data_IF_738531694305
#
_entry.id   IF_738531694305
#
_cell.length_a   1.000
_cell.length_b   1.000
_cell.length_c   1.000
_cell.angle_alpha   90.00
_cell.angle_beta   90.00
_cell.angle_gamma   90.00
#
_symmetry.space_group_name_H-M   'P 1'
#
loop_
_entity.id
_entity.type
_entity.pdbx_description
1 polymer ?
#
# COMPACT_ATOMS: atom_id res chain seq x y z
N UNK A 1 14.93 -3.73 -16.89
CA UNK A 1 15.10 -2.12 -17.15
C UNK A 1 15.07 -1.76 -16.12
N UNK A 2 16.52 -0.68 -15.91
CA UNK A 2 16.84 0.10 -15.09
C UNK A 2 15.50 1.49 -14.30
N UNK A 3 14.74 1.61 -15.57
CA UNK A 3 13.93 2.65 -15.97
C UNK A 3 12.33 1.26 -16.23
N UNK A 4 11.05 1.29 -15.54
CA UNK A 4 10.26 0.96 -15.96
C UNK A 4 9.38 1.40 -17.26
N UNK A 5 8.96 0.79 -18.05
CA UNK A 5 7.87 1.17 -18.83
C UNK A 5 6.83 1.18 -18.18
N UNK A 6 5.76 2.73 -18.32
CA UNK A 6 4.44 2.71 -17.70
C UNK A 6 3.34 3.14 -18.80
N UNK A 7 2.50 2.26 -18.85
CA UNK A 7 1.41 3.03 -19.71
C UNK A 7 -0.17 2.92 -19.04
N UNK A 8 -1.33 4.13 -19.85
CA UNK A 8 -2.00 4.57 -19.01
C UNK A 8 -3.44 4.20 -19.98
N UNK A 9 -4.33 3.24 -19.36
CA UNK A 9 -5.63 3.59 -20.26
C UNK A 9 -6.59 4.02 -19.54
N UNK A 10 -7.39 4.68 -19.79
CA UNK A 10 -8.94 5.56 -19.60
C UNK A 10 -10.00 4.50 -19.69
N UNK A 11 -10.97 4.68 -18.94
CA UNK A 11 -12.67 4.28 -19.27
C UNK A 11 -13.47 5.69 -19.22
N UNK A 12 -14.46 5.82 -19.77
CA UNK A 12 -15.36 6.60 -19.98
C UNK A 12 -16.75 6.29 -19.41
N UNK A 13 -17.21 5.01 -19.46
CA UNK A 13 -18.29 4.27 -19.61
C UNK A 13 -18.17 2.91 -18.43
N UNK A 14 -17.80 3.26 -17.29
CA UNK A 14 -17.47 2.61 -15.94
C UNK A 14 -16.92 1.40 -16.24
N UNK A 15 -15.52 1.49 -16.85
CA UNK A 15 -15.16 -0.05 -17.21
C UNK A 15 -15.36 -0.87 -18.58
N UNK A 16 -16.83 -0.53 -19.23
CA UNK A 16 -16.53 -1.09 -19.77
C UNK A 16 -16.20 -1.39 -21.56
N UNK A 17 -15.57 -0.43 -21.50
CA UNK A 17 -14.29 -0.42 -22.54
C UNK A 17 -13.46 0.40 -22.16
N UNK A 18 -12.21 0.02 -22.60
CA UNK A 18 -10.63 0.89 -22.24
C UNK A 18 -10.50 1.54 -23.73
N UNK A 19 -9.44 2.87 -23.46
CA UNK A 19 -8.73 3.30 -24.64
C UNK A 19 -7.14 2.50 -25.17
N UNK A 20 -6.76 2.42 -25.93
CA UNK A 20 -5.56 1.95 -26.15
C UNK A 20 -4.34 2.09 -24.81
N UNK A 21 -4.00 1.89 -24.07
CA UNK A 21 -2.26 1.71 -23.53
C UNK A 21 -1.86 3.43 -24.03
N UNK A 22 -1.38 4.59 -23.25
CA UNK A 22 -0.71 5.13 -23.69
C UNK A 22 0.47 5.58 -23.14
N UNK A 23 1.55 5.70 -23.21
CA UNK A 23 2.88 5.43 -22.81
C UNK A 23 3.16 6.88 -22.20
N UNK A 24 3.66 6.85 -20.81
CA UNK A 24 3.84 7.78 -19.98
C UNK A 24 5.35 7.54 -20.31
N UNK A 25 5.82 9.21 -19.56
CA UNK A 25 7.57 9.81 -19.66
C UNK A 25 7.77 9.36 -18.37
N UNK A 26 8.49 8.51 -17.75
CA UNK A 26 9.22 8.21 -16.36
C UNK A 26 10.67 9.05 -16.46
N UNK A 27 10.90 9.99 -14.98
CA UNK A 27 12.41 10.27 -15.01
C UNK A 27 13.46 9.89 -14.60
N UNK A 28 14.49 9.74 -14.99
CA UNK A 28 15.59 8.56 -15.14
C UNK A 28 16.20 8.50 -13.88
N UNK A 29 15.64 9.37 -12.36
CA UNK A 29 16.39 8.67 -11.05
C UNK A 29 16.16 7.77 -10.50
N UNK A 30 16.41 6.37 -10.92
CA UNK A 30 15.68 4.92 -10.42
C UNK A 30 16.99 4.69 -9.33
N UNK A 31 16.53 3.88 -7.75
CA UNK A 31 17.58 3.88 -7.45
C UNK A 31 18.17 2.84 -8.15
N UNK A 32 19.57 2.38 -7.55
CA UNK A 32 20.52 1.47 -7.92
C UNK A 32 20.25 0.44 -7.34
N UNK A 33 19.65 0.64 -5.70
CA UNK A 33 19.06 -0.59 -5.07
C UNK A 33 18.01 -0.20 -4.65
N UNK A 34 17.01 -1.00 -4.94
CA UNK A 34 16.76 -1.59 -5.63
C UNK A 34 16.88 -2.03 -6.87
N UNK A 35 17.53 -2.53 -8.25
CA UNK A 35 17.41 -2.76 -8.72
C UNK A 35 15.98 -2.71 -10.11
N UNK A 36 14.93 -3.25 -9.50
CA UNK A 36 14.05 -3.34 -9.91
C UNK A 36 12.96 -2.75 -9.02
N UNK A 37 11.95 -2.03 -9.35
CA UNK A 37 11.02 -1.38 -8.54
C UNK A 37 9.14 -2.27 -8.83
N UNK A 38 8.08 -3.17 -8.21
CA UNK A 38 7.03 -3.28 -8.56
C UNK A 38 6.21 -2.59 -8.22
N UNK A 39 5.39 -2.45 -8.94
CA UNK A 39 3.90 -1.66 -8.04
C UNK A 39 2.76 -2.49 -7.53
N UNK A 40 2.39 -1.85 -6.36
CA UNK A 40 1.45 -2.63 -5.56
C UNK A 40 0.06 -1.35 -5.12
N UNK A 41 -0.32 -1.90 -4.48
CA UNK A 41 -2.09 -1.29 -4.82
C UNK A 41 -3.06 -0.28 -5.88
N UNK A 42 -3.70 0.41 -5.74
CA UNK A 42 -4.32 1.30 -6.43
C UNK A 42 -3.46 2.18 -6.85
N UNK A 43 -3.63 3.22 -8.32
CA UNK A 43 -3.45 4.35 -7.83
C UNK A 43 -4.21 5.17 -7.15
N UNK A 44 -3.53 6.29 -6.48
CA UNK A 44 -4.74 6.93 -5.58
C UNK A 44 -4.36 8.58 -6.36
N UNK A 45 -5.61 9.37 -6.06
CA UNK A 45 -5.28 11.15 -6.36
C UNK A 45 -5.71 11.64 -5.07
N UNK A 46 -5.11 12.65 -4.92
CA UNK A 46 -4.75 13.68 -3.74
C UNK A 46 -5.75 14.49 -4.10
N UNK A 47 -6.10 15.64 -3.59
CA UNK A 47 -6.93 16.63 -3.66
C UNK A 47 -6.43 17.58 -4.55
N UNK A 48 -5.09 17.88 -4.96
CA UNK A 48 -4.73 18.38 -5.32
C UNK A 48 -4.17 17.96 -6.84
N UNK A 49 -5.08 17.01 -7.73
CA UNK A 49 -4.65 16.32 -8.63
C UNK A 49 -3.60 15.36 -8.64
N UNK A 50 -2.72 15.25 -7.67
CA UNK A 50 -1.75 14.70 -8.43
C UNK A 50 -1.93 13.21 -7.48
N UNK A 51 -1.47 12.08 -8.62
CA UNK A 51 -1.66 10.90 -8.83
C UNK A 51 -0.16 10.20 -8.20
N UNK A 52 -0.80 9.13 -7.51
CA UNK A 52 0.54 8.52 -6.59
C UNK A 52 0.30 7.10 -7.00
N UNK A 53 1.37 6.41 -7.03
CA UNK A 53 1.91 5.13 -7.08
C UNK A 53 2.67 4.52 -6.26
N UNK A 54 2.19 3.64 -5.76
CA UNK A 54 3.39 2.89 -4.46
C UNK A 54 4.24 1.83 -5.07
N UNK A 55 4.94 1.37 -4.97
CA UNK A 55 6.07 0.26 -5.66
C UNK A 55 6.95 -0.12 -4.38
N UNK A 56 7.54 -1.36 -4.25
CA UNK A 56 8.65 -1.59 -3.87
C UNK A 56 9.55 -2.74 -4.77
N UNK A 57 10.72 -2.84 -3.96
CA UNK A 57 11.80 -3.45 -4.56
C UNK A 57 12.94 -4.51 -3.60
N UNK A 58 13.24 -4.99 -3.83
CA UNK A 58 14.36 -6.45 -2.86
C UNK A 58 15.53 -5.70 -2.86
N UNK A 59 16.05 -5.12 -2.13
CA UNK A 59 17.69 -4.31 -1.75
C UNK A 59 18.38 -5.92 -1.11
N UNK A 60 18.79 -5.91 -2.33
CA UNK A 60 19.29 -7.44 -2.06
C UNK A 60 20.93 -7.31 -2.35
N UNK A 61 22.20 -7.66 -0.88
CA UNK A 61 23.25 -7.81 -0.86
C UNK A 61 23.71 -8.73 -2.21
N UNK A 62 25.13 -8.68 -2.89
CA UNK A 62 25.31 -9.83 -3.84
C UNK A 62 25.96 -10.80 -3.64
N UNK A 63 25.01 -11.67 -4.16
CA UNK A 63 25.10 -13.54 -3.35
C UNK A 63 23.91 -13.98 -2.85
N UNK A 64 22.90 -13.26 -2.82
CA UNK A 64 21.61 -13.67 -1.36
C UNK A 64 20.72 -13.95 -2.69
N UNK A 65 20.04 -15.37 -2.59
CA UNK A 65 18.87 -15.75 -3.05
C UNK A 65 18.34 -15.91 -2.95
N UNK A 66 17.06 -15.01 -3.15
CA UNK A 66 15.89 -15.41 -2.69
C UNK A 66 15.52 -16.64 -3.54
N UNK A 67 14.55 -18.03 -3.38
CA UNK A 67 14.26 -19.15 -3.52
C UNK A 67 12.47 -19.42 -4.04
N UNK A 68 12.23 -19.35 -2.28
CA UNK A 68 10.82 -18.70 -2.44
C UNK A 68 10.44 -18.21 -0.77
N UNK A 69 8.81 -18.15 -0.93
CA UNK A 69 8.69 -17.67 0.56
C UNK A 69 9.13 -18.09 1.93
N UNK A 70 9.73 -19.17 2.10
CA UNK A 70 10.49 -19.67 3.30
C UNK A 70 11.58 -18.88 3.65
N UNK A 71 12.75 -18.29 2.51
CA UNK A 71 13.97 -17.56 2.64
C UNK A 71 13.76 -16.38 2.55
N UNK A 72 12.17 -15.68 2.52
CA UNK A 72 11.69 -14.70 2.46
C UNK A 72 12.10 -13.45 3.48
N UNK A 73 12.84 -13.83 4.62
CA UNK A 73 13.97 -13.18 5.80
C UNK A 73 14.79 -13.00 5.08
N UNK A 74 15.84 -13.93 4.07
CA UNK A 74 16.66 -13.38 3.25
C UNK A 74 17.02 -12.50 2.88
N UNK A 75 16.36 -11.80 2.33
CA UNK A 75 16.32 -10.38 1.15
C UNK A 75 15.28 -9.13 2.04
N UNK A 76 16.00 -7.97 1.93
CA UNK A 76 15.84 -6.79 2.46
C UNK A 76 15.16 -6.20 1.31
N UNK A 77 13.91 -5.30 1.76
CA UNK A 77 13.05 -4.49 0.85
C UNK A 77 12.89 -3.05 1.13
N UNK A 78 12.73 -2.24 0.44
CA UNK A 78 12.59 -0.83 0.18
C UNK A 78 10.74 -0.90 -0.30
N UNK A 79 10.26 0.62 0.40
CA UNK A 79 8.80 0.84 -0.71
C UNK A 79 9.08 2.41 -1.03
N UNK A 80 8.65 2.50 -2.40
CA UNK A 80 8.75 3.88 -2.52
C UNK A 80 7.46 4.75 -3.35
N UNK A 81 6.78 5.81 -3.43
CA UNK A 81 5.75 6.36 -4.15
C UNK A 81 6.62 6.92 -5.54
N UNK A 82 6.20 6.93 -6.60
CA UNK A 82 6.09 8.07 -7.74
C UNK A 82 5.09 8.56 -8.13
N UNK A 83 4.65 9.67 -8.53
CA UNK A 83 4.35 10.88 -8.22
C UNK A 83 3.82 11.40 -9.52
N UNK A 84 2.44 11.61 -10.27
CA UNK A 84 2.22 12.89 -11.97
C UNK A 84 1.28 13.58 -11.36
N UNK A 85 1.35 15.03 -11.88
CA UNK A 85 0.95 16.15 -11.66
C UNK A 85 0.07 16.08 -13.02
N UNK A 86 0.34 15.50 -13.76
CA UNK A 86 -0.48 15.63 -15.27
C UNK A 86 -1.20 13.99 -15.89
N UNK A 87 -1.92 13.33 -14.78
CA UNK A 87 -2.63 12.36 -14.85
C UNK A 87 -2.31 11.22 -15.58
N UNK A 88 -1.18 10.98 -15.26
CA UNK A 88 -0.16 9.67 -15.34
C UNK A 88 0.42 9.65 -17.06
N UNK A 89 0.67 11.49 -17.70
CA UNK A 89 1.71 11.89 -19.03
C UNK A 89 2.96 11.04 -18.59
N UNK A 90 2.98 11.83 -17.36
CA UNK A 90 4.63 11.65 -16.83
C UNK A 90 4.88 11.37 -15.60
N UNK A 91 6.05 10.80 -14.75
CA UNK A 91 6.04 10.42 -13.46
C UNK A 91 7.00 10.20 -12.66
N UNK A 92 7.64 11.02 -11.63
CA UNK A 92 8.87 11.27 -10.74
C UNK A 92 9.78 9.83 -11.30
N UNK A 93 10.79 10.79 -10.05
CA UNK A 93 11.36 9.48 -9.76
C UNK A 93 11.12 8.81 -8.71
N UNK A 94 11.00 7.68 -8.41
CA UNK A 94 10.64 6.87 -6.93
C UNK A 94 11.34 7.92 -5.75
N UNK A 95 10.24 7.73 -4.84
CA UNK A 95 10.61 8.95 -3.73
C UNK A 95 10.36 7.43 -2.63
N UNK A 96 11.35 7.58 -1.80
CA UNK A 96 11.60 7.00 -0.67
C UNK A 96 10.36 7.08 0.63
N UNK A 97 9.67 5.99 0.79
CA UNK A 97 8.54 6.50 1.96
C UNK A 97 8.43 6.31 3.44
N UNK A 98 10.14 6.02 3.95
CA UNK A 98 10.80 6.22 5.32
C UNK A 98 11.80 7.31 5.05
N UNK A 99 11.31 8.35 5.86
CA UNK A 99 12.45 9.47 6.15
C UNK A 99 12.37 9.65 7.80
N UNK A 100 13.55 8.65 7.82
CA UNK A 100 14.11 8.89 9.62
C UNK A 100 14.55 10.64 9.74
N UNK A 101 14.47 11.03 11.23
CA UNK A 101 14.68 12.13 11.55
C UNK A 101 15.86 11.94 12.34
N UNK A 102 16.74 13.09 12.80
CA UNK A 102 18.31 12.90 13.39
C UNK A 102 18.37 14.31 13.73
N UNK A 103 18.91 14.35 15.04
CA UNK A 103 19.47 15.83 15.38
C UNK A 103 20.45 16.34 14.09
N UNK A 104 20.68 17.68 13.70
CA UNK A 104 21.44 18.16 12.87
C UNK A 104 21.76 17.57 11.19
N UNK A 105 20.31 16.35 11.25
CA UNK A 105 20.57 16.05 9.58
C UNK A 105 19.14 16.47 8.97
N UNK A 106 19.59 16.55 7.53
CA UNK A 106 19.29 17.01 6.87
C UNK A 106 17.51 16.05 6.33
N UNK A 107 16.37 16.23 6.36
CA UNK A 107 15.54 15.32 5.97
C UNK A 107 15.90 14.61 4.30
N UNK A 108 15.35 13.34 4.54
CA UNK A 108 15.52 12.81 3.60
C UNK A 108 17.64 12.20 3.39
N UNK A 109 18.40 12.47 4.14
CA UNK A 109 19.60 12.53 4.25
C UNK A 109 20.13 10.68 5.11
N UNK A 110 19.12 10.54 6.04
CA UNK A 110 19.18 9.11 6.20
C UNK A 110 18.49 8.13 5.72
N UNK A 111 19.23 6.81 5.47
CA UNK A 111 18.57 6.01 5.22
C UNK A 111 17.35 5.47 5.70
N UNK A 112 16.08 5.01 5.18
CA UNK A 112 14.92 4.21 5.51
C UNK A 112 15.09 3.09 5.35
N UNK A 113 14.12 2.17 6.62
CA UNK A 113 14.46 1.18 6.38
C UNK A 113 14.09 -0.22 5.78
N UNK A 114 14.79 -0.88 6.17
CA UNK A 114 15.27 -2.40 5.12
C UNK A 114 14.20 -3.62 5.44
N UNK A 115 12.89 -3.05 5.77
CA UNK A 115 11.88 -3.90 6.38
C UNK A 115 10.45 -3.68 5.70
N UNK A 116 10.38 -3.10 4.00
CA UNK A 116 9.07 -2.23 4.12
C UNK A 116 9.00 -3.05 2.34
N UNK A 117 7.62 -3.84 2.51
CA UNK A 117 7.59 -4.53 1.27
C UNK A 117 6.23 -3.77 0.77
N UNK A 118 5.16 -4.62 0.02
CA UNK A 118 4.14 -4.39 0.05
C UNK A 118 3.17 -3.16 0.89
N UNK A 119 3.02 -2.18 -0.05
CA UNK A 119 2.47 -0.72 0.72
C UNK A 119 1.11 -0.28 0.08
N UNK A 120 0.10 -0.48 1.16
CA UNK A 120 -1.45 0.19 0.27
C UNK A 120 -1.72 1.55 1.21
N UNK A 121 -2.31 2.30 0.45
CA UNK A 121 -2.43 3.64 1.54
C UNK A 121 -3.89 4.16 1.14
N UNK A 122 -3.84 5.54 2.11
CA UNK A 122 -5.34 6.20 1.84
C UNK A 122 -4.83 7.85 1.81
N UNK A 123 -5.64 8.76 0.91
CA UNK A 123 -5.65 9.92 1.18
C UNK A 123 -6.69 10.73 1.47
N UNK A 124 -6.15 11.12 2.67
CA UNK A 124 -6.68 12.22 3.04
C UNK A 124 -6.62 13.84 3.02
N UNK A 125 -7.35 14.31 1.87
CA UNK A 125 -6.81 15.62 0.92
C UNK A 125 -5.55 15.57 0.77
N UNK A 126 -4.46 17.21 1.43
CA UNK A 126 -3.59 16.47 0.83
C UNK A 126 -2.35 15.22 1.81
N UNK A 127 -3.06 14.93 2.80
CA UNK A 127 -2.59 13.89 3.77
C UNK A 127 -2.65 12.72 3.01
N UNK A 128 -1.21 11.83 3.09
CA UNK A 128 -1.15 10.63 2.40
C UNK A 128 -0.87 9.46 3.97
N UNK A 129 -1.69 8.86 3.87
CA UNK A 129 -0.80 7.61 5.10
C UNK A 129 -0.88 6.18 4.52
N UNK A 130 0.41 5.77 4.57
CA UNK A 130 0.57 4.30 3.90
C UNK A 130 0.42 3.16 5.30
N UNK A 131 0.02 1.61 4.99
CA UNK A 131 0.50 1.08 5.62
C UNK A 131 1.40 0.30 5.16
N UNK A 132 2.52 -0.87 5.54
CA UNK A 132 3.33 -1.37 4.61
C UNK A 132 3.71 -2.92 5.12
N UNK A 133 3.52 -3.45 4.90
CA UNK A 133 3.86 -5.39 4.98
C UNK A 133 5.53 -5.43 5.34
N UNK A 134 5.74 -5.90 6.63
CA UNK A 134 7.07 -6.29 7.26
C UNK A 134 7.51 -7.07 6.25
N UNK A 135 9.23 -7.78 6.31
CA UNK A 135 9.74 -8.89 6.10
C UNK A 135 9.97 -9.59 7.51
N UNK A 136 10.31 -8.58 8.68
CA UNK A 136 10.90 -9.33 9.46
C UNK A 136 9.99 -9.55 11.14
N UNK A 137 8.82 -8.64 11.01
CA UNK A 137 8.09 -8.04 11.89
C UNK A 137 6.95 -9.14 12.07
N UNK A 138 5.65 -9.02 12.84
CA UNK A 138 4.46 -9.39 12.57
C UNK A 138 3.90 -8.08 12.95
N UNK A 139 4.27 -6.66 12.82
CA UNK A 139 3.15 -5.49 13.32
C UNK A 139 4.06 -4.90 11.75
N UNK A 140 2.57 -4.18 11.13
CA UNK A 140 3.06 -3.64 9.85
C UNK A 140 4.26 -2.03 10.22
N UNK A 141 4.22 -1.54 9.39
CA UNK A 141 4.62 -0.11 9.33
C UNK A 141 3.87 0.81 9.14
N UNK A 142 4.23 1.64 9.11
CA UNK A 142 2.69 3.15 9.06
C UNK A 142 3.76 4.19 9.19
N UNK A 143 3.55 5.19 7.57
CA UNK A 143 4.09 6.12 7.56
C UNK A 143 3.06 7.49 6.60
N UNK A 144 3.39 9.08 7.06
CA UNK A 144 2.48 9.84 6.50
C UNK A 144 3.43 10.75 5.35
N UNK A 145 2.64 11.35 4.74
CA UNK A 145 2.99 12.41 4.13
C UNK A 145 2.15 13.40 4.38
N UNK A 146 2.27 14.51 4.09
CA UNK A 146 1.50 16.04 4.32
C UNK A 146 1.67 16.76 3.10
N UNK A 147 2.12 16.35 2.27
CA UNK A 147 2.14 17.32 0.52
C UNK A 147 2.17 16.28 -0.20
N UNK A 148 0.73 15.63 -0.56
CA UNK A 148 0.46 14.60 -1.41
C UNK A 148 1.38 13.67 -2.35
N UNK A 149 2.16 12.81 -0.67
CA UNK A 149 3.02 11.87 -1.54
C UNK A 149 4.73 12.43 -1.36
N UNK A 150 4.75 13.47 -1.70
CA UNK A 150 5.98 14.72 -2.44
C UNK A 150 7.06 14.16 -1.07
N UNK A 151 7.04 14.36 0.02
CA UNK A 151 8.06 14.18 1.22
C UNK A 151 7.15 12.89 2.03
N UNK A 152 8.09 12.62 3.02
CA UNK A 152 7.23 11.10 4.35
C UNK A 152 8.21 11.98 5.52
N UNK A 153 7.41 11.19 6.12
CA UNK A 153 7.93 11.11 7.93
C UNK A 153 8.95 9.84 8.24
N UNK A 154 9.09 9.29 9.42
CA UNK A 154 9.97 8.36 9.25
C UNK A 154 8.90 7.48 9.88
N UNK A 155 8.68 5.93 9.35
CA UNK A 155 8.10 4.68 9.61
C UNK A 155 8.07 4.75 11.11
N UNK A 156 6.88 4.38 11.35
CA UNK A 156 6.39 3.78 12.86
C UNK A 156 5.32 2.54 12.58
N UNK A 157 5.77 1.37 13.62
CA UNK A 157 5.20 0.25 13.54
C UNK A 157 3.05 0.75 14.22
N UNK A 158 2.94 0.20 13.63
CA UNK A 158 1.23 -0.25 13.93
C UNK A 158 0.74 -0.91 15.36
N UNK A 159 -0.39 -1.09 16.11
CA UNK A 159 -0.07 -1.76 17.10
C UNK A 159 -0.91 -3.24 16.85
N UNK A 160 -1.08 -3.69 15.67
CA UNK A 160 -1.75 -4.67 15.25
C UNK A 160 -0.29 -5.80 14.25
N UNK A 161 -0.69 -6.91 14.20
CA UNK A 161 -0.38 -7.64 13.17
C UNK A 161 -0.50 -7.62 11.75
N UNK A 162 -0.28 -7.63 10.77
CA UNK A 162 -0.85 -7.80 9.60
C UNK A 162 0.32 -7.99 8.49
N UNK A 163 -0.47 -8.63 6.96
CA UNK A 163 0.45 -9.38 6.16
C UNK A 163 -0.22 -8.81 4.94
N UNK A 164 -0.07 -8.56 3.56
CA UNK A 164 -0.61 -8.31 2.46
C UNK A 164 -2.15 -7.74 2.21
N UNK A 165 -2.01 -6.41 2.55
CA UNK A 165 -2.84 -5.79 3.27
C UNK A 165 -3.63 -5.31 2.25
N UNK A 166 -4.73 -4.88 1.89
CA UNK A 166 -5.42 -3.50 1.44
C UNK A 166 -6.46 -2.49 2.53
N UNK A 167 -6.21 -1.50 1.83
CA UNK A 167 -7.01 -0.34 2.60
C UNK A 167 -7.84 0.18 1.90
N UNK A 168 -9.35 0.82 2.80
CA UNK A 168 -10.04 1.43 1.86
C UNK A 168 -10.18 2.74 2.99
N UNK A 169 -11.35 3.93 2.90
CA UNK A 169 -11.01 4.72 3.86
C UNK A 169 -12.63 5.16 3.55
N UNK A 170 -13.70 5.19 4.71
CA UNK A 170 -15.03 5.36 4.04
C UNK A 170 -15.47 6.83 4.30
N UNK A 171 -17.08 6.77 3.83
CA UNK A 171 -17.60 8.08 3.80
C UNK A 171 -17.13 8.78 5.07
N UNK A 172 -17.69 8.30 6.25
CA UNK A 172 -17.48 8.51 7.67
C UNK A 172 -15.74 9.19 8.17
N UNK A 173 -15.06 8.76 7.18
CA UNK A 173 -13.48 9.09 7.50
C UNK A 173 -12.56 7.99 7.84
N UNK A 174 -13.36 6.58 8.51
CA UNK A 174 -12.73 5.70 8.81
C UNK A 174 -11.93 5.38 7.77
N UNK A 175 -10.45 4.17 8.56
CA UNK A 175 -9.63 3.69 7.90
C UNK A 175 -9.98 2.40 7.84
N UNK A 176 -9.95 1.70 7.07
CA UNK A 176 -10.06 0.31 7.43
C UNK A 176 -8.71 -0.15 6.88
N UNK A 177 -7.98 -1.77 7.31
CA UNK A 177 -7.26 -2.48 6.75
C UNK A 177 -7.76 -3.50 6.69
N UNK A 178 -8.09 -4.35 5.63
CA UNK A 178 -7.89 -5.76 5.46
C UNK A 178 -6.61 -6.19 5.07
N UNK A 179 -6.36 -7.52 6.25
CA UNK A 179 -4.94 -7.78 6.16
C UNK A 179 -4.85 -9.49 6.54
N UNK A 180 -4.15 -10.21 5.83
CA UNK A 180 -3.78 -11.58 6.51
C UNK A 180 -2.89 -11.55 7.81
N UNK A 181 -3.27 -12.81 8.52
CA UNK A 181 -2.69 -12.89 10.02
C UNK A 181 -3.17 -12.07 11.52
N UNK A 182 -3.80 -12.73 12.04
CA UNK A 182 -3.93 -13.86 12.74
C UNK A 182 -4.67 -14.94 11.37
N UNK A 183 -5.74 -14.20 11.13
CA UNK A 183 -6.63 -14.85 9.81
C UNK A 183 -6.92 -13.79 9.04
N UNK A 184 -8.30 -13.95 8.17
CA UNK A 184 -8.70 -12.52 7.51
C UNK A 184 -9.26 -11.74 8.44
N UNK A 185 -8.82 -10.65 8.69
CA UNK A 185 -8.76 -9.44 9.66
C UNK A 185 -9.00 -7.91 8.48
N UNK A 186 -10.02 -7.52 9.69
CA UNK A 186 -10.11 -6.24 9.50
C UNK A 186 -9.68 -5.13 10.63
N UNK A 187 -8.78 -4.55 10.66
CA UNK A 187 -8.72 -3.42 11.30
C UNK A 187 -9.05 -1.92 11.59
N UNK A 188 -10.01 -1.36 12.24
CA UNK A 188 -10.37 0.18 11.65
C UNK A 188 -9.54 0.95 12.26
N UNK A 189 -9.26 2.21 11.99
CA UNK A 189 -8.55 3.23 12.88
C UNK A 189 -9.62 4.81 12.12
N UNK A 190 -10.13 5.41 13.35
CA UNK A 190 -11.17 6.71 13.42
C UNK A 190 -9.99 7.94 13.65
N UNK A 191 -9.31 7.90 13.52
CA UNK A 191 -8.40 9.11 14.25
C UNK A 191 -7.34 9.42 12.78
N UNK A 192 -7.12 9.36 11.85
CA UNK A 192 -6.15 9.52 10.52
C UNK A 192 -5.37 8.61 10.39
N UNK A 193 -5.26 7.44 10.83
CA UNK A 193 -4.43 6.09 11.01
C UNK A 193 -3.43 6.52 12.21
N UNK A 194 -3.75 7.10 13.37
CA UNK A 194 -2.53 6.89 14.49
C UNK A 194 -2.95 5.85 15.46
N UNK A 195 -4.73 6.08 15.82
CA UNK A 195 -4.80 4.56 16.23
C UNK A 195 -5.74 3.43 15.79
N UNK A 196 -5.44 2.12 15.72
CA UNK A 196 -6.15 1.33 15.20
C UNK A 196 -6.84 0.28 16.37
N UNK A 197 -8.02 -0.43 15.88
CA UNK A 197 -8.79 -1.36 17.10
C UNK A 197 -7.97 -2.78 17.28
N UNK A 198 -8.80 -3.15 17.84
CA UNK A 198 -8.09 -4.48 17.89
C UNK A 198 -8.51 -5.56 17.07
N UNK A 199 -8.96 -5.51 15.85
CA UNK A 199 -9.33 -6.17 14.70
C UNK A 199 -10.57 -6.61 14.85
N UNK A 200 -11.41 -7.39 14.19
CA UNK A 200 -12.11 -8.33 13.69
C UNK A 200 -11.97 -9.04 12.54
N UNK A 201 -11.73 -10.41 13.05
CA UNK A 201 -11.75 -11.81 11.98
C UNK A 201 -13.00 -11.71 11.40
N UNK A 202 -12.89 -11.94 10.06
CA UNK A 202 -14.09 -11.82 9.24
C UNK A 202 -14.10 -13.48 8.57
N UNK A 203 -12.78 -13.68 8.31
CA UNK A 203 -13.04 -15.58 7.91
C UNK A 203 -11.46 -15.96 8.02
N UNK A 204 -11.48 -17.26 7.90
CA UNK A 204 -10.23 -17.94 8.47
C UNK A 204 -8.99 -18.56 7.28
N UNK A 205 -9.28 -17.87 6.05
CA UNK A 205 -7.74 -18.23 4.98
C UNK A 205 -6.96 -17.72 5.90
N UNK A 206 -6.01 -18.62 6.35
CA UNK A 206 -4.54 -18.53 6.51
C UNK A 206 -3.38 -17.71 5.97
N UNK A 207 -4.15 -18.13 4.43
CA UNK A 207 -3.01 -17.22 3.21
C UNK A 207 -3.88 -17.14 2.45
N UNK A 208 -4.19 -15.01 2.12
CA UNK A 208 -4.69 -14.99 1.31
C UNK A 208 -4.81 -12.96 1.32
N UNK A 209 -4.37 -13.05 -0.06
CA UNK A 209 -4.48 -11.05 -0.42
C UNK A 209 -5.72 -10.86 -0.80
N UNK A 210 -6.05 -9.73 -0.92
CA UNK A 210 -7.34 -9.36 -1.17
C UNK A 210 -7.39 -7.30 -1.37
N UNK A 211 -8.49 -7.13 -1.57
CA UNK A 211 -9.05 -5.99 -1.94
C UNK A 211 -10.05 -5.70 -1.50
N UNK A 212 -10.38 -4.24 -0.66
CA UNK A 212 -11.92 -3.71 -0.48
C UNK A 212 -11.85 -2.46 -0.58
N UNK A 213 -13.10 -2.28 -1.00
CA UNK A 213 -14.06 -0.75 -1.34
C UNK A 213 -14.69 -0.78 -0.88
N UNK A 214 -15.29 0.26 -0.72
CA UNK A 214 -16.98 1.02 0.17
C UNK A 214 -17.66 0.90 -1.26
N UNK A 215 -18.93 -0.13 -1.28
CA UNK A 215 -19.81 -0.03 -1.96
C UNK A 215 -21.24 0.56 -1.32
N UNK A 216 -21.85 1.27 -0.60
CA UNK A 216 -22.54 1.79 0.56
C UNK A 216 -21.68 3.15 1.48
N UNK A 217 -22.55 3.39 1.81
CA UNK A 217 -21.61 4.13 3.05
C UNK A 217 -21.78 3.44 4.49
N UNK A 218 -20.23 3.28 4.41
CA UNK A 218 -19.87 2.24 5.70
C UNK A 218 -20.31 0.94 5.21
N UNK A 219 -20.36 0.78 4.57
CA UNK A 219 -20.26 -1.18 3.72
C UNK A 219 -19.21 -0.91 2.66
N UNK A 220 -18.18 -2.07 2.97
CA UNK A 220 -17.08 -2.46 2.39
C UNK A 220 -17.56 -3.98 1.97
N UNK A 221 -17.61 -3.78 0.56
CA UNK A 221 -16.87 -5.35 -0.32
C UNK A 221 -15.19 -5.84 -0.28
N UNK A 222 -15.16 -6.57 0.79
CA UNK A 222 -14.00 -7.56 0.81
C UNK A 222 -13.75 -8.74 0.00
N UNK A 223 -12.96 -8.81 -0.82
CA UNK A 223 -12.45 -9.87 -1.93
C UNK A 223 -11.57 -10.65 -1.66
N UNK A 224 -11.07 -11.50 -1.51
CA UNK A 224 -9.93 -12.15 -0.62
C UNK A 224 -9.88 -13.63 -1.50
N UNK A 225 -8.49 -14.19 -1.63
CA UNK A 225 -8.19 -15.45 -2.08
C UNK A 225 -8.86 -16.40 -1.26
N UNK A 226 -8.97 -17.63 -1.80
CA UNK A 226 -9.50 -18.81 -0.39
C UNK A 226 -7.89 -19.57 -0.56
N UNK A 227 -8.14 -20.15 0.55
CA UNK A 227 -6.28 -20.79 1.24
C UNK A 227 -6.18 -21.66 0.38
N UNK A 228 -6.49 -22.46 -0.29
CA UNK A 228 -6.63 -23.22 -1.83
C UNK A 228 -6.63 -22.60 -3.32
N UNK A 229 -5.79 -22.48 -3.93
CA UNK A 229 -5.53 -21.34 -4.90
C UNK A 229 -6.23 -21.89 -6.09
N UNK A 230 -6.59 -23.00 -6.10
CA UNK A 230 -7.44 -23.51 -7.40
C UNK A 230 -9.02 -23.27 -6.71
N UNK A 231 -9.31 -22.76 -5.74
CA UNK A 231 -10.76 -22.11 -5.27
C UNK A 231 -11.15 -20.85 -5.89
N UNK A 232 -12.25 -20.43 -6.07
CA UNK A 232 -12.78 -19.45 -6.41
C UNK A 232 -12.05 -17.84 -5.20
N UNK A 233 -11.62 -16.97 -5.45
CA UNK A 233 -11.90 -15.77 -4.96
C UNK A 233 -13.00 -15.75 -3.55
N UNK A 234 -13.07 -15.56 -2.62
CA UNK A 234 -14.28 -15.32 -1.91
C UNK A 234 -14.65 -13.72 -1.40
N UNK A 235 -15.69 -13.73 -1.28
CA UNK A 235 -16.63 -12.06 -1.10
C UNK A 235 -17.61 -12.20 0.23
N UNK A 236 -17.03 -11.22 1.25
CA UNK A 236 -18.07 -10.37 2.17
C UNK A 236 -18.36 -9.33 1.95
N UNK A 237 -19.40 -8.55 2.44
CA UNK A 237 -19.86 -7.91 2.69
C UNK A 237 -20.08 -7.02 4.55
N UNK A 238 -19.62 -6.25 4.85
CA UNK A 238 -19.32 -5.90 6.22
C UNK A 238 -19.56 -4.61 6.30
N UNK A 239 -20.38 -3.93 7.37
CA UNK A 239 -20.10 -2.88 7.68
C UNK A 239 -19.57 -2.07 8.56
N UNK A 240 -19.39 -1.36 8.12
CA UNK A 240 -18.18 -0.28 9.49
C UNK A 240 -19.21 0.17 10.30
N UNK A 241 -19.19 0.44 11.84
CA UNK A 241 -20.33 1.09 12.79
C UNK A 241 -18.81 2.09 13.36
N UNK A 242 -19.53 3.08 14.53
CA UNK A 242 -19.02 3.98 15.06
C UNK A 242 -17.80 2.90 16.01
N UNK A 243 -18.45 1.69 16.49
CA UNK A 243 -17.29 0.69 17.61
C UNK A 243 -17.20 -0.46 16.80
N UNK A 244 -17.59 -1.04 16.12
CA UNK A 244 -17.08 -2.63 15.46
C UNK A 244 -17.40 -2.46 14.12
N UNK A 245 -16.72 -3.39 13.31
CA UNK A 245 -17.13 -3.82 12.31
C UNK A 245 -18.19 -4.96 12.17
N UNK A 246 -19.78 -5.48 11.28
CA UNK A 246 -20.27 -6.54 11.27
C UNK A 246 -20.95 -6.77 10.23
N UNK A 247 -21.38 -8.00 9.94
CA UNK A 247 -21.85 -8.52 8.71
C UNK A 247 -23.26 -7.94 7.94
N UNK A 248 -23.04 -7.32 6.76
CA UNK A 248 -24.06 -6.48 6.05
C UNK A 248 -25.05 -7.25 5.81
#
# INVERSE_FOLDING_TARGET
>A
KPVPEIAVATSTDNGVSWSEPVESQVAPAWPAVPKSLVPYGPVLISQNGAWLRFLLGSAKEDGTIFTDVRSWSATHCKAYVIRSEDHGASWSAPIDIDWPKWTDAQRGAIPGSLDLTESSAVVMGNTVMVLVRPVYSETMWQCWSQDAGATWDAAARVTFPGYAQSIARTQSGAIVCAHRYPQYSLNVSRDGGLNWDAGTVIDYPVWGMGCIVEVEPEVLLCTYMNAERAQPLLAQRVRVTGERVEPN
#
